data_IF_168599178203
#
_entry.id   IF_168599178203
#
_cell.length_a   1.000
_cell.length_b   1.000
_cell.length_c   1.000
_cell.angle_alpha   90.00
_cell.angle_beta   90.00
_cell.angle_gamma   90.00
#
_symmetry.space_group_name_H-M   'P 1'
#
loop_
_entity.id
_entity.type
_entity.pdbx_description
1 polymer ?
#
# COMPACT_ATOMS: atom_id res chain seq x y z
N UNK A 1 20.36 4.89 -10.72
CA UNK A 1 19.99 4.95 -9.41
C UNK A 1 20.35 3.50 -8.40
N UNK A 2 21.38 3.68 -7.17
CA UNK A 2 21.19 2.48 -6.60
C UNK A 2 20.19 2.36 -5.37
N UNK A 3 19.42 1.33 -5.17
CA UNK A 3 18.46 0.83 -4.94
C UNK A 3 19.40 0.23 -3.10
N UNK A 4 18.79 1.49 -1.75
CA UNK A 4 19.23 1.39 -0.89
C UNK A 4 18.49 0.22 -0.14
N UNK A 5 18.74 0.05 0.89
CA UNK A 5 17.69 -1.59 1.67
C UNK A 5 16.89 -0.46 2.16
N UNK A 6 15.32 -1.44 2.32
CA UNK A 6 14.01 -1.07 2.66
C UNK A 6 14.25 -0.42 4.02
N UNK A 7 13.78 0.56 4.45
CA UNK A 7 13.16 1.23 6.33
C UNK A 7 12.10 -0.07 6.06
N UNK A 8 12.13 -0.31 7.66
CA UNK A 8 11.33 -1.23 8.29
C UNK A 8 10.34 0.61 8.98
N UNK A 9 8.83 0.72 8.27
CA UNK A 9 7.92 1.52 9.01
C UNK A 9 7.05 0.94 9.64
N UNK A 10 6.76 1.29 10.81
CA UNK A 10 5.91 1.08 11.89
C UNK A 10 4.30 1.40 11.82
N UNK A 11 3.53 0.52 11.46
CA UNK A 11 2.67 1.06 11.38
C UNK A 11 1.24 1.08 12.22
N UNK A 12 0.66 1.99 13.18
CA UNK A 12 -0.20 1.99 14.14
C UNK A 12 -1.49 2.24 14.07
N UNK A 13 -2.43 0.98 14.00
CA UNK A 13 -3.64 1.51 14.34
C UNK A 13 -4.47 2.31 15.00
N UNK A 14 -5.38 3.17 15.05
CA UNK A 14 -5.91 3.97 15.79
C UNK A 14 -6.47 2.79 17.15
N UNK A 15 -6.44 3.04 18.74
CA UNK A 15 -6.50 2.41 19.53
C UNK A 15 -7.99 2.26 19.02
N UNK A 16 -8.61 0.69 19.07
CA UNK A 16 -9.64 -0.01 19.16
C UNK A 16 -9.86 -0.14 17.72
N UNK A 17 -8.86 -0.27 16.59
CA UNK A 17 -9.04 -0.60 15.38
C UNK A 17 -8.25 -1.31 15.23
N UNK A 18 -8.50 -2.23 14.09
CA UNK A 18 -7.75 -3.45 13.61
C UNK A 18 -6.65 -3.34 12.21
N UNK A 19 -7.55 -2.02 11.90
CA UNK A 19 -6.26 -1.57 10.27
C UNK A 19 -6.62 -0.04 9.98
N UNK A 20 -6.19 0.67 9.35
CA UNK A 20 -5.70 1.88 9.04
C UNK A 20 -6.60 1.96 8.23
N UNK A 21 -7.07 2.98 8.01
CA UNK A 21 -7.76 3.93 6.85
C UNK A 21 -7.15 5.18 6.79
N UNK A 22 -7.09 6.08 6.18
CA UNK A 22 -6.30 7.47 6.00
C UNK A 22 -6.70 7.52 4.23
N UNK A 23 -6.63 9.29 4.36
CA UNK A 23 -6.30 9.94 2.93
C UNK A 23 -5.30 10.90 3.34
N UNK A 24 -4.73 11.11 2.41
CA UNK A 24 -2.92 12.04 2.08
C UNK A 24 -3.22 12.34 1.46
N UNK A 25 -3.03 14.02 1.27
CA UNK A 25 -2.32 14.90 -0.06
C UNK A 25 -1.38 14.40 -0.48
N UNK A 26 -1.05 14.31 -1.50
CA UNK A 26 0.34 13.47 -2.66
C UNK A 26 1.41 14.26 -2.34
N UNK A 27 1.20 15.80 -2.54
CA UNK A 27 2.38 17.00 -2.40
C UNK A 27 2.82 17.02 -0.75
N UNK A 28 2.20 17.09 0.38
CA UNK A 28 2.47 17.04 1.92
C UNK A 28 3.10 15.84 1.83
N UNK A 29 2.97 14.50 1.63
CA UNK A 29 3.47 13.13 2.32
C UNK A 29 4.79 12.83 1.51
N UNK A 30 6.05 13.48 2.18
CA UNK A 30 7.48 13.52 1.40
C UNK A 30 7.77 11.63 2.13
N UNK A 31 7.11 10.99 3.22
CA UNK A 31 7.12 9.56 3.42
C UNK A 31 6.87 8.35 2.39
N UNK A 32 5.99 8.82 1.64
CA UNK A 32 5.68 8.04 0.49
C UNK A 32 6.50 7.57 -0.38
N UNK A 33 7.97 8.55 -0.50
CA UNK A 33 8.52 8.69 -1.69
C UNK A 33 9.68 8.15 -0.88
N UNK A 34 9.85 7.54 0.19
CA UNK A 34 11.02 6.58 0.70
C UNK A 34 10.38 5.15 0.67
N UNK A 35 12.07 4.20 -0.09
CA UNK A 35 11.80 2.81 -0.21
C UNK A 35 11.57 2.21 1.25
N UNK A 36 10.20 1.61 1.70
CA UNK A 36 9.84 0.93 2.65
C UNK A 36 9.03 0.23 2.69
N UNK A 37 9.02 -0.77 4.13
CA UNK A 37 8.04 -2.24 4.07
C UNK A 37 7.39 -2.08 5.48
N UNK A 38 6.57 -2.71 5.31
CA UNK A 38 5.79 -3.34 6.75
C UNK A 38 4.71 -4.44 6.67
N UNK A 39 4.52 -5.37 7.63
CA UNK A 39 4.09 -6.40 7.32
C UNK A 39 2.76 -6.33 6.92
N UNK A 40 1.76 -4.60 7.06
CA UNK A 40 0.60 -4.70 6.98
C UNK A 40 0.40 -4.83 5.29
N UNK A 41 -0.55 -5.42 4.78
CA UNK A 41 -0.93 -5.29 3.29
C UNK A 41 -1.64 -4.17 2.96
N UNK A 42 -1.41 -3.48 2.08
CA UNK A 42 -2.08 -1.77 1.72
C UNK A 42 -2.93 -2.35 0.43
N UNK A 43 -3.99 -1.39 0.36
CA UNK A 43 -4.48 -0.96 -0.89
C UNK A 43 -4.48 0.46 -0.78
N UNK A 44 -3.98 0.64 -2.36
CA UNK A 44 -4.06 2.49 -2.01
C UNK A 44 -5.25 2.49 -3.47
N UNK A 45 -6.07 3.53 -3.30
CA UNK A 45 -7.13 4.28 -3.80
C UNK A 45 -5.96 5.26 -4.44
N UNK A 46 -6.20 5.68 -6.41
CA UNK A 46 -5.44 7.11 -6.35
C UNK A 46 -6.70 8.01 -6.92
N UNK A 47 -7.05 8.60 -5.66
CA UNK A 47 -7.92 9.85 -6.11
C UNK A 47 -7.74 10.78 -7.16
N UNK A 48 -6.22 10.99 -7.64
CA UNK A 48 -5.40 12.18 -8.33
C UNK A 48 -4.53 11.80 -8.61
N UNK A 49 -3.69 13.04 -9.54
CA UNK A 49 -2.66 12.82 -10.07
C UNK A 49 -2.25 11.74 -10.69
N UNK A 50 -0.80 11.56 -10.58
CA UNK A 50 -0.52 10.79 -11.67
C UNK A 50 1.66 10.60 -10.86
N UNK A 51 2.03 9.30 -11.21
CA UNK A 51 3.37 9.43 -11.20
C UNK A 51 3.79 7.90 -11.20
N UNK A 52 5.42 7.75 -10.43
CA UNK A 52 6.05 6.51 -10.80
C UNK A 52 5.17 6.07 -9.37
N UNK A 53 5.53 4.33 -9.26
CA UNK A 53 5.83 3.54 -8.15
C UNK A 53 6.50 2.45 -8.29
N UNK A 54 7.26 2.11 -7.11
CA UNK A 54 7.85 0.76 -7.70
C UNK A 54 7.82 0.34 -6.34
N UNK A 55 7.04 -1.43 -6.68
CA UNK A 55 6.96 -2.31 -6.03
C UNK A 55 7.24 -3.16 -5.70
N UNK A 56 8.44 -3.98 -5.29
CA UNK A 56 9.46 -5.01 -5.31
C UNK A 56 10.70 -4.59 -6.15
N UNK A 57 10.35 -5.28 -6.77
CA UNK A 57 11.17 -5.39 -8.72
C UNK A 57 10.36 -4.53 -9.58
N UNK A 58 9.12 -4.05 -9.59
CA UNK A 58 8.30 -3.48 -10.85
C UNK A 58 8.22 -2.14 -10.92
N UNK A 59 8.78 -1.43 -11.66
CA UNK A 59 8.22 0.13 -11.70
C UNK A 59 7.08 0.29 -12.75
N UNK A 60 5.90 0.72 -12.35
CA UNK A 60 4.69 1.17 -12.88
C UNK A 60 4.47 2.88 -12.64
N UNK A 61 3.66 3.25 -13.61
CA UNK A 61 3.19 4.49 -13.71
C UNK A 61 1.32 4.28 -13.16
N UNK A 62 1.35 5.09 -11.91
CA UNK A 62 0.00 5.27 -11.85
C UNK A 62 -0.94 6.32 -11.85
N UNK A 63 -1.86 6.51 -12.31
CA UNK A 63 -2.85 7.67 -12.94
C UNK A 63 -4.58 7.22 -11.97
N UNK A 64 -5.26 8.76 -11.54
CA UNK A 64 -6.64 8.56 -11.02
C UNK A 64 -7.31 7.61 -11.67
N UNK A 65 -7.66 6.76 -9.74
CA UNK A 65 -9.00 6.14 -10.63
C UNK A 65 -8.15 4.38 -10.13
N UNK A 66 -6.67 4.40 -10.34
CA UNK A 66 -5.60 3.18 -9.87
C UNK A 66 -6.11 2.89 -8.78
N UNK A 67 -6.28 0.96 -8.69
CA UNK A 67 -6.58 0.53 -7.15
C UNK A 67 -4.91 -0.25 -7.19
N UNK A 68 -4.37 -0.19 -6.21
CA UNK A 68 -3.04 -1.20 -5.81
C UNK A 68 -3.02 -1.97 -4.93
N UNK A 69 -2.66 -3.02 -4.69
CA UNK A 69 -2.82 -3.83 -3.44
C UNK A 69 -1.34 -4.43 -3.50
N UNK A 70 -0.59 -3.69 -2.24
CA UNK A 70 0.71 -4.01 -2.14
C UNK A 70 0.76 -5.00 -1.23
N UNK A 71 1.46 -6.51 -1.13
CA UNK A 71 1.34 -7.37 -0.23
C UNK A 71 2.51 -7.06 1.53
N UNK A 72 1.98 -8.23 2.33
CA UNK A 72 2.51 -7.67 3.52
C UNK A 72 3.79 -8.14 2.90
N UNK A 73 5.11 -7.09 3.65
CA UNK A 73 6.67 -6.92 3.63
C UNK A 73 7.20 -6.57 2.36
N UNK A 74 6.45 -6.49 1.33
CA UNK A 74 6.69 -6.07 -0.07
C UNK A 74 7.28 -4.43 0.18
N UNK A 75 8.54 -4.52 -0.09
CA UNK A 75 9.35 -3.08 -0.13
C UNK A 75 8.52 -2.29 -1.00
N UNK A 76 8.24 -1.00 -0.96
CA UNK A 76 8.00 -0.24 -1.80
C UNK A 76 7.77 1.48 -1.84
N UNK A 77 7.59 1.99 -2.83
CA UNK A 77 7.35 3.43 -3.04
C UNK A 77 6.99 4.21 -4.15
N UNK A 78 6.19 5.33 -3.34
CA UNK A 78 6.07 6.38 -4.50
C UNK A 78 6.72 7.26 -4.90
N UNK A 79 6.27 7.72 -5.95
CA UNK A 79 7.13 8.93 -6.58
C UNK A 79 6.17 9.61 -7.29
N UNK A 80 5.66 11.00 -6.45
CA UNK A 80 4.45 11.41 -6.97
C UNK A 80 5.34 13.00 -8.51
N UNK A 81 4.12 13.38 -9.85
CA UNK A 81 5.03 14.04 -10.06
C UNK A 81 5.16 15.66 -9.45
N UNK A 82 5.82 16.83 -9.79
CA UNK A 82 5.92 17.66 -9.04
C UNK A 82 5.08 18.90 -9.18
N UNK A 83 4.30 18.79 -10.16
CA UNK A 83 3.03 19.80 -10.25
C UNK A 83 1.73 18.96 -9.69
N UNK A 84 2.11 18.47 -8.99
CA UNK A 84 0.81 17.52 -8.30
C UNK A 84 0.12 18.71 -7.09
N UNK A 85 -1.16 18.93 -7.30
CA UNK A 85 -2.29 20.22 -6.50
C UNK A 85 -3.27 19.35 -5.88
N UNK A 86 -3.12 19.26 -4.85
CA UNK A 86 -4.87 18.67 -4.03
C UNK A 86 -5.05 16.94 -4.37
N UNK A 87 -4.37 16.92 -4.87
CA UNK A 87 -4.26 15.22 -5.56
C UNK A 87 -4.70 14.46 -4.19
N UNK A 88 -5.27 13.98 -4.27
CA UNK A 88 -5.14 12.94 -2.93
C UNK A 88 -5.19 11.48 -3.16
N UNK A 89 -4.72 10.39 -2.14
CA UNK A 89 -4.63 9.17 -2.16
C UNK A 89 -5.41 8.10 -1.08
N UNK A 90 -6.35 7.48 -1.11
CA UNK A 90 -6.93 6.58 0.09
C UNK A 90 -5.91 5.69 0.19
N UNK A 91 -5.99 5.02 1.52
CA UNK A 91 -4.23 4.21 2.05
C UNK A 91 -5.50 3.34 2.83
N UNK A 92 -5.49 1.94 2.39
CA UNK A 92 -6.21 0.95 3.83
C UNK A 92 -4.83 -0.06 4.08
N UNK A 93 -4.65 -0.24 5.44
CA UNK A 93 -3.66 -1.05 6.02
C UNK A 93 -4.10 -2.01 6.88
N UNK A 94 -3.94 -3.28 6.38
CA UNK A 94 -4.27 -3.97 7.71
C UNK A 94 -3.51 -5.19 7.66
N UNK A 95 -3.36 -6.07 9.00
CA UNK A 95 -1.94 -7.15 9.23
C UNK A 95 -2.90 -8.50 8.60
N UNK A 96 -2.55 -9.34 7.71
CA UNK A 96 -2.85 -10.73 7.62
C UNK A 96 -4.41 -11.32 8.18
N UNK A 97 -3.71 -11.08 9.41
CA UNK A 97 -4.60 -11.72 10.42
C UNK A 97 -5.29 -11.15 10.89
N UNK A 98 -6.10 -9.77 10.96
CA UNK A 98 -6.71 -8.74 11.55
C UNK A 98 -7.89 -9.23 11.61
N UNK A 99 -8.35 -9.83 11.08
CA UNK A 99 -10.07 -10.91 10.86
C UNK A 99 -10.28 -12.29 11.56
N UNK A 100 -8.65 -12.61 12.24
CA UNK A 100 -8.20 -13.92 12.47
C UNK A 100 -7.96 -14.60 11.44
N UNK A 101 -7.47 -15.82 11.59
CA UNK A 101 -6.96 -16.93 10.58
C UNK A 101 -7.93 -17.50 10.11
N UNK A 102 -9.19 -17.71 10.98
CA UNK A 102 -10.19 -18.97 10.77
C UNK A 102 -10.63 -18.55 9.47
N UNK A 103 -11.21 -16.96 9.36
CA UNK A 103 -11.61 -16.29 7.70
C UNK A 103 -11.17 -17.07 6.62
N UNK A 104 -9.84 -17.27 6.23
CA UNK A 104 -9.32 -17.26 5.27
C UNK A 104 -9.58 -18.17 4.81
N UNK A 105 -9.76 -19.58 5.40
CA UNK A 105 -10.57 -21.25 5.15
C UNK A 105 -11.61 -21.38 4.97
N UNK A 106 -12.58 -20.12 4.77
CA UNK A 106 -13.79 -20.55 4.46
C UNK A 106 -14.07 -20.38 2.66
N UNK A 107 -14.78 -21.08 2.63
CA UNK A 107 -14.36 -21.60 1.08
C UNK A 107 -14.87 -20.04 0.31
N UNK A 108 -15.45 -19.23 0.58
CA UNK A 108 -16.12 -18.01 0.00
C UNK A 108 -15.05 -17.45 0.25
N UNK A 109 -13.78 -17.05 0.95
CA UNK A 109 -13.07 -16.11 0.66
C UNK A 109 -11.59 -16.46 -0.17
N UNK A 110 -11.66 -17.79 -0.79
CA UNK A 110 -10.97 -18.50 -1.82
C UNK A 110 -9.72 -17.28 -2.66
N UNK A 111 -11.15 -17.34 -3.15
CA UNK A 111 -10.57 -15.81 -4.28
C UNK A 111 -10.01 -14.55 -3.95
N UNK A 112 -10.38 -14.06 -2.42
CA UNK A 112 -9.49 -13.08 -2.04
C UNK A 112 -8.46 -13.57 -1.28
N UNK A 113 -7.94 -15.03 -0.95
CA UNK A 113 -6.78 -15.56 -0.56
C UNK A 113 -6.18 -15.18 -1.92
N UNK A 114 -6.47 -16.40 -2.63
CA UNK A 114 -5.52 -15.85 -3.54
C UNK A 114 -4.85 -14.96 -4.53
N UNK A 115 -5.22 -13.84 -4.20
CA UNK A 115 -5.57 -12.74 -4.73
C UNK A 115 -4.39 -11.94 -4.13
N UNK A 116 -4.38 -11.87 -2.13
CA UNK A 116 -3.50 -11.63 -1.30
C UNK A 116 -2.06 -12.59 -1.17
N UNK A 117 -2.17 -13.88 -1.78
CA UNK A 117 -0.81 -14.63 -1.90
C UNK A 117 -0.51 -13.33 -3.42
N UNK A 118 -0.96 -13.64 -4.48
CA UNK A 118 -0.42 -13.21 -6.03
C UNK A 118 0.53 -11.71 -5.20
N UNK A 119 -0.42 -10.53 -4.33
CA UNK A 119 0.24 -9.51 -3.98
C UNK A 119 1.73 -9.76 -3.01
N UNK A 120 2.15 -10.51 -2.75
CA UNK A 120 3.42 -10.78 -2.71
C UNK A 120 4.56 -10.47 -3.28
N UNK A 121 4.18 -10.47 -4.45
CA UNK A 121 5.21 -10.47 -5.64
C UNK A 121 5.29 -11.55 -6.64
#
# INVERSE_FOLDING_TARGET
MKQTSPTYEAVNPNIGSSFSCFKFLQNENLKSNFWHYHPEIELVFVGGGSGKRQIGSTISYFTKGDLVLIGSNLPHCGLTNENTRNEYEIVVQFLPDFLGSHIWKTPEMKKITNLLDASKG
#
